data_IF_117834127261
#
_entry.id   IF_117834127261
#
_cell.length_a   1.000
_cell.length_b   1.000
_cell.length_c   1.000
_cell.angle_alpha   90.00
_cell.angle_beta   90.00
_cell.angle_gamma   90.00
#
_symmetry.space_group_name_H-M   'P 1'
#
loop_
_entity.id
_entity.type
_entity.pdbx_description
1 polymer ?
#
# COMPACT_ATOMS: atom_id res chain seq x y z
N UNK A 1 -6.93 -9.65 -16.61
CA UNK A 1 -6.31 -8.39 -17.02
C UNK A 1 -5.42 -8.02 -16.64
N UNK A 2 -4.11 -8.12 -17.20
CA UNK A 2 -2.90 -7.93 -16.02
C UNK A 2 -2.05 -6.69 -15.60
N UNK A 3 -2.47 -5.53 -16.80
CA UNK A 3 -2.76 -4.12 -16.87
C UNK A 3 -4.27 -3.51 -17.41
N UNK A 4 -4.12 -2.18 -16.99
CA UNK A 4 -5.01 -1.11 -17.95
C UNK A 4 -3.90 -0.36 -18.67
N UNK A 5 -4.57 -0.36 -19.88
CA UNK A 5 -3.52 1.19 -20.55
C UNK A 5 -4.15 2.54 -20.40
N UNK A 6 -3.36 3.57 -20.04
CA UNK A 6 -3.80 4.71 -19.97
C UNK A 6 -5.07 4.84 -20.55
N UNK A 7 -5.29 4.91 -21.86
CA UNK A 7 -6.52 5.38 -22.79
C UNK A 7 -7.82 4.07 -22.48
N UNK A 8 -7.45 3.09 -21.83
CA UNK A 8 -8.63 2.51 -21.45
C UNK A 8 -9.10 2.80 -19.61
N UNK A 9 -8.51 3.36 -18.78
CA UNK A 9 -8.51 4.00 -18.14
C UNK A 9 -9.28 5.49 -17.80
N UNK A 10 -9.37 5.84 -19.12
CA UNK A 10 -9.57 6.76 -19.30
C UNK A 10 -11.47 6.81 -19.46
N UNK A 11 -11.71 5.13 -20.26
CA UNK A 11 -13.03 4.38 -20.58
C UNK A 11 -14.09 4.41 -19.48
N UNK A 12 -13.70 3.57 -18.57
CA UNK A 12 -14.25 2.41 -17.80
C UNK A 12 -14.46 3.03 -16.60
N UNK A 13 -15.75 2.59 -16.32
CA UNK A 13 -16.67 2.82 -15.78
C UNK A 13 -16.37 2.32 -14.26
N UNK A 14 -16.72 3.25 -13.07
CA UNK A 14 -16.63 3.43 -11.55
C UNK A 14 -16.89 1.90 -11.42
N UNK A 15 -17.96 1.27 -11.68
CA UNK A 15 -18.18 -0.33 -11.04
C UNK A 15 -17.73 -1.41 -11.66
N UNK A 16 -16.88 -0.79 -13.37
CA UNK A 16 -15.63 -2.23 -13.75
C UNK A 16 -14.46 -1.88 -12.71
N UNK A 17 -14.09 -0.53 -12.38
CA UNK A 17 -12.80 -0.54 -11.59
C UNK A 17 -13.39 -0.91 -10.12
N UNK A 18 -14.50 -0.94 -9.12
CA UNK A 18 -14.69 -1.81 -8.25
C UNK A 18 -15.17 -3.05 -8.33
N UNK A 19 -15.45 -3.53 -9.87
CA UNK A 19 -15.14 -5.41 -10.14
C UNK A 19 -14.12 -6.07 -9.85
N UNK A 20 -12.52 -5.02 -10.39
CA UNK A 20 -11.24 -5.64 -10.44
C UNK A 20 -10.96 -6.37 -9.32
N UNK A 21 -10.02 -7.33 -9.51
CA UNK A 21 -9.79 -8.32 -8.58
C UNK A 21 -9.10 -7.86 -7.77
N UNK A 22 -7.85 -7.01 -8.02
CA UNK A 22 -6.86 -6.51 -7.21
C UNK A 22 -6.60 -5.20 -7.96
N UNK A 23 -5.35 -4.66 -7.02
CA UNK A 23 -4.49 -3.70 -7.51
C UNK A 23 -4.07 -3.68 -8.93
N UNK A 24 -4.12 -3.15 -10.27
CA UNK A 24 -4.22 -3.32 -11.28
C UNK A 24 -3.26 -2.28 -11.70
N UNK A 25 -1.85 -2.72 -12.23
CA UNK A 25 -1.07 -1.51 -13.26
C UNK A 25 -1.44 -0.60 -14.06
N UNK A 26 -1.65 0.48 -14.33
CA UNK A 26 -1.89 1.46 -15.56
C UNK A 26 -0.57 1.46 -16.16
N UNK A 27 -0.67 1.54 -17.46
CA UNK A 27 0.68 1.83 -18.70
C UNK A 27 0.14 2.39 -19.67
N UNK A 28 1.13 3.18 -20.43
CA UNK A 28 1.21 4.29 -21.39
C UNK A 28 2.60 3.49 -21.71
N UNK A 29 1.74 3.01 -23.07
CA UNK A 29 2.95 1.97 -24.02
C UNK A 29 3.55 0.41 -23.11
N UNK A 30 4.74 0.77 -22.88
CA UNK A 30 5.49 -0.70 -22.37
C UNK A 30 5.61 0.06 -20.74
N UNK A 31 5.58 1.24 -20.23
CA UNK A 31 5.68 1.99 -19.12
C UNK A 31 4.42 2.02 -18.28
N UNK A 32 5.01 0.99 -16.73
CA UNK A 32 4.44 1.22 -16.00
C UNK A 32 4.09 2.67 -15.29
N UNK A 33 2.87 3.71 -15.35
CA UNK A 33 3.08 4.86 -14.84
C UNK A 33 1.69 5.29 -13.42
N UNK A 34 1.21 3.77 -13.16
CA UNK A 34 0.37 3.91 -12.10
C UNK A 34 -0.27 2.69 -11.61
N UNK A 35 -0.71 2.27 -10.38
CA UNK A 35 -1.46 1.51 -9.87
C UNK A 35 -2.56 2.05 -9.87
N UNK A 36 -3.52 0.92 -10.39
CA UNK A 36 -5.44 1.41 -10.17
C UNK A 36 -5.60 0.28 -8.81
N UNK A 37 -5.75 1.47 -7.72
CA UNK A 37 -6.68 0.10 -6.24
C UNK A 37 -8.03 0.38 -6.17
N UNK A 38 -8.43 -0.52 -6.47
CA UNK A 38 -10.65 -0.90 -6.55
C UNK A 38 -10.49 -0.59 -4.90
N UNK A 39 -11.12 0.45 -4.18
CA UNK A 39 -12.01 0.38 -2.82
C UNK A 39 -12.74 -0.26 -2.86
N UNK A 40 -12.34 -1.94 -2.14
CA UNK A 40 -13.60 -2.88 -1.63
C UNK A 40 -13.69 -2.86 -0.38
N UNK A 41 -14.89 -2.85 0.19
CA UNK A 41 -15.36 -3.04 1.52
C UNK A 41 -14.74 -4.38 1.71
N UNK A 42 -14.07 -4.55 3.14
CA UNK A 42 -13.25 -5.31 3.60
C UNK A 42 -13.92 -6.36 3.90
N UNK A 43 -13.54 -7.87 3.37
CA UNK A 43 -13.91 -8.91 3.54
C UNK A 43 -13.81 -10.04 5.18
N UNK A 44 -14.66 -9.15 5.96
CA UNK A 44 -14.76 -9.21 7.71
C UNK A 44 -13.75 -10.96 8.04
N UNK A 45 -14.49 -12.07 7.12
CA UNK A 45 -13.56 -13.36 7.51
C UNK A 45 -12.34 -13.18 7.03
N UNK A 46 -12.20 -13.01 6.08
CA UNK A 46 -10.85 -12.88 5.31
C UNK A 46 -9.95 -12.23 6.56
N UNK A 47 -10.10 -10.52 6.51
CA UNK A 47 -9.31 -10.02 7.78
C UNK A 47 -9.10 -10.80 9.15
N UNK A 48 -10.30 -11.56 9.38
CA UNK A 48 -10.20 -11.76 10.55
C UNK A 48 -8.86 -13.36 10.88
N UNK A 49 -9.33 -13.75 9.36
CA UNK A 49 -8.40 -14.90 9.39
C UNK A 49 -6.60 -14.53 9.55
N UNK A 50 -6.42 -13.31 8.63
CA UNK A 50 -5.29 -12.40 8.61
C UNK A 50 -4.90 -12.00 10.24
N UNK A 51 -5.87 -11.65 10.59
CA UNK A 51 -5.20 -10.93 12.56
C UNK A 51 -4.89 -12.61 13.57
N UNK A 52 -5.67 -13.03 12.57
CA UNK A 52 -5.38 -14.19 13.44
C UNK A 52 -4.04 -15.04 13.34
N UNK A 53 -3.52 -14.96 11.77
CA UNK A 53 -2.04 -14.91 11.38
C UNK A 53 -1.15 -14.78 12.15
N UNK A 54 -1.41 -12.91 12.01
CA UNK A 54 -0.67 -12.16 12.43
C UNK A 54 -0.36 -12.14 13.74
N UNK A 55 -1.54 -12.37 14.77
CA UNK A 55 -1.30 -12.60 16.06
C UNK A 55 -0.76 -14.03 16.53
N UNK A 56 -0.65 -15.00 16.07
CA UNK A 56 0.38 -16.44 15.95
C UNK A 56 1.65 -15.81 15.68
N UNK A 57 2.25 -15.40 14.85
CA UNK A 57 3.55 -14.98 14.47
C UNK A 57 3.54 -14.13 15.12
N UNK A 58 2.92 -13.27 15.86
CA UNK A 58 3.02 -12.23 17.52
C UNK A 58 3.47 -12.76 18.89
N UNK A 59 2.62 -14.22 18.69
CA UNK A 59 3.47 -14.91 19.71
C UNK A 59 5.27 -15.32 19.72
N UNK A 60 5.64 -14.48 20.58
CA UNK A 60 7.33 -14.82 21.44
C UNK A 60 8.24 -13.03 20.63
N UNK A 61 7.18 -12.21 20.32
CA UNK A 61 7.43 -11.16 19.73
C UNK A 61 8.26 -10.46 21.12
N UNK A 62 9.28 -9.99 21.23
CA UNK A 62 9.54 -8.74 22.75
C UNK A 62 9.52 -7.08 21.78
N UNK A 63 7.86 -6.96 22.26
CA UNK A 63 7.64 -5.83 21.71
C UNK A 63 8.37 -4.62 22.43
N UNK A 64 9.50 -5.22 23.66
CA UNK A 64 10.09 -3.43 24.12
C UNK A 64 11.30 -3.87 23.13
N UNK A 65 11.87 -4.49 23.02
CA UNK A 65 12.81 -4.60 21.99
C UNK A 65 12.69 -3.84 20.37
N UNK A 66 11.53 -4.55 20.14
CA UNK A 66 11.00 -3.77 18.82
C UNK A 66 10.57 -2.75 18.77
N UNK A 67 10.11 -2.15 19.81
CA UNK A 67 10.14 -0.46 20.19
C UNK A 67 11.67 0.33 20.41
N UNK A 68 12.30 -0.45 21.04
CA UNK A 68 13.67 0.25 21.18
C UNK A 68 14.60 0.04 19.84
N UNK A 69 14.14 -1.16 18.88
CA UNK A 69 14.24 -0.88 17.58
C UNK A 69 13.97 -0.01 16.61
N UNK A 70 12.56 0.64 16.74
CA UNK A 70 11.69 1.47 15.84
C UNK A 70 12.05 2.89 16.48
N UNK A 71 12.21 2.88 17.83
CA UNK A 71 12.79 4.78 18.42
C UNK A 71 14.22 4.97 17.32
N UNK A 72 14.79 4.19 16.74
CA UNK A 72 16.06 4.45 15.91
C UNK A 72 15.62 4.92 14.65
N UNK A 73 14.40 5.28 14.33
CA UNK A 73 13.89 5.80 12.77
C UNK A 73 13.11 7.25 13.47
N UNK A 74 13.49 7.38 14.60
CA UNK A 74 13.49 8.73 15.21
C UNK A 74 11.68 9.47 14.82
N UNK A 75 11.87 10.70 14.44
CA UNK A 75 10.46 11.31 14.40
C UNK A 75 9.31 10.85 13.09
N UNK A 76 10.41 10.22 12.11
CA UNK A 76 9.64 9.77 10.42
C UNK A 76 8.14 8.88 10.83
N UNK A 77 7.54 9.55 10.30
CA UNK A 77 5.93 9.19 10.05
C UNK A 77 5.90 8.63 8.69
N UNK A 78 5.84 6.97 8.99
CA UNK A 78 5.78 6.35 7.71
C UNK A 78 5.14 6.54 6.93
N UNK A 79 3.75 7.47 7.10
CA UNK A 79 2.64 7.35 6.39
C UNK A 79 2.00 9.07 6.35
N UNK A 80 3.18 9.75 6.94
CA UNK A 80 3.35 11.47 6.02
C UNK A 80 3.76 11.48 4.47
N UNK A 81 2.60 11.18 3.53
CA UNK A 81 3.21 11.37 2.21
C UNK A 81 2.89 13.01 1.52
N UNK A 82 2.93 14.44 2.49
CA UNK A 82 3.06 15.23 2.43
C UNK A 82 4.42 15.77 1.29
N UNK A 83 4.53 16.61 0.62
CA UNK A 83 5.47 16.80 0.02
C UNK A 83 6.72 17.23 0.51
N UNK A 84 6.36 18.07 1.83
CA UNK A 84 7.38 18.24 2.24
C UNK A 84 7.78 17.27 3.39
N UNK A 85 7.27 16.28 4.06
CA UNK A 85 7.63 15.11 4.58
C UNK A 85 8.48 14.62 3.29
N UNK A 86 8.03 14.84 2.24
CA UNK A 86 8.85 13.31 0.84
C UNK A 86 10.24 14.17 0.38
N UNK A 87 10.57 15.47 0.81
CA UNK A 87 11.59 16.08 0.81
C UNK A 87 12.56 16.19 1.73
N UNK A 88 11.85 16.33 2.13
CA UNK A 88 12.91 16.32 3.70
C UNK A 88 14.03 14.71 3.95
N UNK A 89 12.80 13.88 3.89
CA UNK A 89 13.18 11.99 3.04
C UNK A 89 14.28 11.80 2.33
N UNK A 90 14.13 12.52 1.35
CA UNK A 90 15.04 12.87 -0.13
C UNK A 90 16.57 13.64 0.15
N UNK A 91 16.07 14.25 1.01
CA UNK A 91 17.30 15.28 1.42
C UNK A 91 18.64 14.80 2.32
N UNK A 92 18.32 13.63 3.25
CA UNK A 92 19.06 12.81 4.02
C UNK A 92 19.78 12.09 3.46
N UNK A 93 19.45 11.93 2.17
CA UNK A 93 20.01 11.12 1.62
C UNK A 93 21.92 11.58 0.18
N UNK A 94 22.18 13.07 0.60
CA UNK A 94 23.06 14.00 0.38
C UNK A 94 24.25 14.14 0.86
#
# INVERSE_FOLDING_TARGET
MTYLSIRDLQKISGETIGALPGPTPVKSGDRTVGLLVPLKMADPDRLAAVLARAEALAKGRDSAAEDAALRQFGDVDPVDWSVEAVRALMAERT
#
